data_IF_209425274767
#
_entry.id   IF_209425274767
#
_cell.length_a   1.000
_cell.length_b   1.000
_cell.length_c   1.000
_cell.angle_alpha   90.00
_cell.angle_beta   90.00
_cell.angle_gamma   90.00
#
_symmetry.space_group_name_H-M   'P 1'
#
loop_
_entity.id
_entity.type
_entity.pdbx_description
1 polymer ?
#
# COMPACT_ATOMS: atom_id res chain seq x y z
N UNK A 1 5.70 -4.53 -19.36
CA UNK A 1 6.10 -5.68 -18.58
C UNK A 1 7.35 -6.09 -18.37
N UNK A 2 7.56 -7.33 -18.69
CA UNK A 2 8.40 -8.37 -19.31
C UNK A 2 9.38 -8.48 -20.25
N UNK A 3 9.75 -7.73 -20.60
CA UNK A 3 11.01 -7.11 -21.08
C UNK A 3 11.66 -6.68 -20.08
N UNK A 4 12.69 -6.97 -19.62
CA UNK A 4 13.74 -6.12 -18.66
C UNK A 4 14.81 -5.26 -19.58
N UNK A 5 15.03 -4.19 -19.56
CA UNK A 5 15.60 -3.45 -20.07
C UNK A 5 17.13 -3.06 -18.56
N UNK A 6 17.84 -4.21 -18.99
CA UNK A 6 18.66 -4.28 -17.95
C UNK A 6 20.24 -2.73 -18.05
N UNK A 7 20.21 -2.38 -19.20
CA UNK A 7 20.43 -0.97 -19.35
C UNK A 7 19.65 -0.45 -17.89
N UNK A 8 18.95 0.01 -17.37
CA UNK A 8 17.97 0.87 -16.72
C UNK A 8 18.23 0.36 -15.01
N UNK A 9 18.98 -0.86 -14.30
CA UNK A 9 19.34 -1.36 -13.34
C UNK A 9 20.47 -0.48 -12.73
N UNK A 10 20.10 0.14 -12.09
CA UNK A 10 21.76 1.10 -11.40
C UNK A 10 21.20 0.85 -9.93
N UNK A 11 22.03 1.71 -8.98
CA UNK A 11 22.13 1.46 -7.38
C UNK A 11 20.49 2.05 -7.05
N UNK A 12 20.07 3.17 -7.70
CA UNK A 12 18.68 3.98 -7.38
C UNK A 12 17.42 2.77 -7.52
N UNK A 13 16.99 1.82 -8.46
CA UNK A 13 16.58 1.48 -9.06
C UNK A 13 16.28 0.26 -8.07
N UNK A 14 18.07 -0.71 -7.39
CA UNK A 14 17.46 -1.86 -6.77
C UNK A 14 17.36 -1.04 -5.21
N UNK A 15 17.68 -0.04 -5.08
CA UNK A 15 17.11 0.78 -3.52
C UNK A 15 15.72 1.19 -3.70
N UNK A 16 15.31 1.52 -4.32
CA UNK A 16 13.67 1.62 -4.55
C UNK A 16 12.95 0.71 -4.87
N UNK A 17 13.56 -0.27 -5.46
CA UNK A 17 13.11 -2.14 -5.46
C UNK A 17 12.69 -2.53 -3.51
N UNK A 18 14.39 -2.67 -3.13
CA UNK A 18 14.05 -2.82 -1.94
C UNK A 18 13.21 -2.42 -0.59
N UNK A 19 12.81 -0.78 -0.99
CA UNK A 19 12.18 -0.24 -0.35
C UNK A 19 11.13 -0.45 -0.46
N UNK A 20 10.30 -0.63 -1.87
CA UNK A 20 9.05 -1.35 -1.90
C UNK A 20 8.64 -2.57 -1.67
N UNK A 21 9.73 -3.57 -1.41
CA UNK A 21 9.62 -5.11 -0.90
C UNK A 21 9.48 -4.97 0.71
N UNK A 22 10.11 -4.19 0.94
CA UNK A 22 9.89 -3.79 2.57
C UNK A 22 8.27 -2.99 2.95
N UNK A 23 8.17 -1.89 2.05
CA UNK A 23 7.11 -1.37 2.64
C UNK A 23 5.52 -2.51 2.37
N UNK A 24 5.71 -3.11 0.92
CA UNK A 24 4.60 -4.63 0.38
C UNK A 24 4.63 -5.34 1.51
N UNK A 25 5.66 -5.97 2.54
CA UNK A 25 6.27 -6.59 3.72
C UNK A 25 5.19 -6.27 4.33
N UNK A 26 5.30 -4.96 4.84
CA UNK A 26 5.45 -4.51 5.92
C UNK A 26 5.87 -4.30 7.26
N UNK A 27 7.39 -5.31 6.64
CA UNK A 27 8.77 -5.93 7.96
C UNK A 27 9.07 -4.59 8.42
N UNK A 28 8.96 -3.44 7.86
CA UNK A 28 9.44 -2.43 8.81
C UNK A 28 8.27 -1.42 9.76
N UNK A 29 7.53 -1.96 9.83
CA UNK A 29 6.66 -1.07 10.50
C UNK A 29 5.85 -2.10 11.93
N UNK A 30 6.68 -3.21 12.34
CA UNK A 30 6.66 -4.19 13.06
C UNK A 30 4.88 -4.96 13.67
N UNK A 31 4.75 -5.08 12.39
CA UNK A 31 3.26 -5.69 12.37
C UNK A 31 2.83 -6.69 12.31
N UNK A 32 4.38 -7.48 11.15
CA UNK A 32 4.53 -8.87 11.67
C UNK A 32 5.26 -8.91 12.82
N UNK A 33 5.47 -8.00 13.63
CA UNK A 33 6.07 -9.04 15.27
C UNK A 33 5.18 -8.89 15.99
N UNK A 34 3.89 -7.93 15.71
CA UNK A 34 2.57 -8.13 16.66
C UNK A 34 1.41 -9.43 16.15
N UNK A 35 1.79 -9.44 14.86
CA UNK A 35 1.10 -10.75 13.93
C UNK A 35 1.90 -11.92 15.17
N UNK A 36 2.49 -11.95 14.73
CA UNK A 36 4.01 -12.81 15.17
C UNK A 36 3.59 -13.64 16.80
N UNK A 37 3.70 -12.55 17.76
CA UNK A 37 3.43 -12.70 18.83
C UNK A 37 2.00 -13.09 19.20
N UNK A 38 0.60 -13.33 18.56
CA UNK A 38 -0.31 -14.38 18.61
C UNK A 38 -0.45 -15.37 17.86
N UNK A 39 0.68 -15.98 17.20
CA UNK A 39 1.25 -17.35 16.60
C UNK A 39 1.04 -18.41 17.73
N UNK A 40 0.38 -19.39 17.52
CA UNK A 40 0.83 -20.44 18.43
C UNK A 40 1.77 -21.20 18.34
N UNK A 41 2.22 -21.76 19.22
CA UNK A 41 3.69 -21.71 19.70
C UNK A 41 4.16 -23.30 18.96
N UNK A 42 2.96 -24.17 17.81
CA UNK A 42 3.33 -24.84 17.47
C UNK A 42 3.53 -24.21 15.80
N UNK A 43 3.24 -23.39 15.16
CA UNK A 43 3.06 -22.85 13.83
C UNK A 43 4.18 -22.69 13.45
N UNK A 44 4.94 -23.12 12.71
CA UNK A 44 5.97 -23.01 11.34
C UNK A 44 6.34 -21.75 11.00
N UNK A 45 6.79 -21.04 11.60
CA UNK A 45 7.83 -18.92 10.89
C UNK A 45 7.92 -19.72 9.66
N UNK A 46 8.70 -20.09 9.51
CA UNK A 46 9.39 -20.10 7.82
C UNK A 46 8.48 -20.19 6.79
N UNK A 47 7.51 -21.66 7.03
CA UNK A 47 6.37 -22.04 6.16
C UNK A 47 5.39 -20.89 6.02
N UNK A 48 4.93 -20.11 7.03
CA UNK A 48 4.00 -19.23 6.91
C UNK A 48 4.59 -17.67 6.26
N UNK A 49 5.89 -17.77 6.48
CA UNK A 49 6.29 -16.69 6.13
C UNK A 49 6.66 -16.90 4.27
N UNK A 50 7.15 -18.02 3.74
CA UNK A 50 7.03 -18.31 2.58
C UNK A 50 5.55 -18.17 2.11
N UNK A 51 4.81 -18.97 3.08
CA UNK A 51 3.14 -18.27 2.16
C UNK A 51 2.73 -17.47 1.93
N UNK A 52 2.88 -16.34 2.71
CA UNK A 52 2.85 -15.15 2.82
C UNK A 52 3.18 -13.96 2.15
N UNK A 53 4.87 -13.95 1.91
CA UNK A 53 5.35 -14.03 0.44
C UNK A 53 4.97 -14.43 -0.79
N UNK A 54 4.88 -15.69 -0.94
CA UNK A 54 4.38 -16.22 -2.24
C UNK A 54 2.76 -15.88 -2.42
N UNK A 55 2.07 -15.89 -1.41
CA UNK A 55 1.14 -14.98 -1.77
C UNK A 55 0.73 -13.29 -2.18
N UNK A 56 1.78 -12.51 -1.71
CA UNK A 56 1.75 -11.11 -1.56
C UNK A 56 2.29 -10.84 -3.48
N UNK A 57 3.52 -11.86 -3.44
CA UNK A 57 4.27 -11.58 -4.98
C UNK A 57 2.89 -12.09 -6.16
N UNK A 58 2.59 -13.11 -5.93
CA UNK A 58 1.25 -13.55 -6.72
C UNK A 58 0.02 -12.92 -7.02
N UNK A 59 -0.31 -11.90 -6.32
CA UNK A 59 -1.42 -11.16 -5.98
C UNK A 59 -1.07 -9.44 -6.93
N UNK A 60 0.31 -9.03 -6.47
CA UNK A 60 1.33 -8.15 -6.59
C UNK A 60 1.28 -8.32 -8.89
N UNK A 61 1.71 -9.71 -9.22
CA UNK A 61 2.19 -10.08 -10.35
C UNK A 61 0.51 -9.84 -11.27
N UNK A 62 -0.68 -10.32 -10.43
CA UNK A 62 -2.20 -11.00 -10.91
C UNK A 62 -2.36 -9.26 -11.09
N UNK A 63 -2.14 -8.34 -10.16
CA UNK A 63 -2.39 -6.84 -10.72
C UNK A 63 -1.70 -6.56 -11.65
N UNK A 64 -0.50 -6.13 -11.90
CA UNK A 64 -0.01 -5.60 -12.72
C UNK A 64 0.06 -6.28 -13.89
N UNK A 65 -0.53 -7.53 -13.97
CA UNK A 65 -0.92 -8.31 -15.63
C UNK A 65 -2.68 -7.67 -15.92
N UNK A 66 -3.10 -7.54 -14.70
CA UNK A 66 -4.87 -6.57 -15.48
C UNK A 66 -4.39 -5.25 -15.61
N UNK A 67 -3.53 -4.45 -14.63
CA UNK A 67 -3.38 -3.22 -14.68
C UNK A 67 -2.87 -2.74 -16.27
N UNK A 68 -1.53 -2.87 -16.68
CA UNK A 68 -0.81 -2.65 -17.54
C UNK A 68 -1.46 -3.04 -18.94
N UNK A 69 -2.14 -3.84 -19.48
CA UNK A 69 -2.94 -4.52 -20.31
C UNK A 69 -3.83 -3.21 -20.76
N UNK A 70 -4.23 -2.75 -19.55
CA UNK A 70 -5.49 -1.40 -19.45
C UNK A 70 -4.93 -0.59 -19.97
N UNK A 71 -3.92 -0.21 -19.33
CA UNK A 71 -2.99 1.17 -19.50
C UNK A 71 -2.45 1.54 -20.74
N UNK A 72 -1.88 -0.09 -21.11
CA UNK A 72 -1.30 0.40 -22.91
C UNK A 72 -2.76 0.51 -23.54
N UNK A 73 -3.66 -0.41 -23.98
CA UNK A 73 -4.61 -0.34 -25.00
C UNK A 73 -4.90 0.95 -24.90
N UNK A 74 -5.35 2.06 -24.05
CA UNK A 74 -6.16 3.20 -23.72
C UNK A 74 -4.89 4.19 -23.98
N UNK A 75 -3.72 4.13 -24.70
CA UNK A 75 -2.26 4.85 -24.38
C UNK A 75 -2.29 5.89 -23.33
N UNK A 76 -2.28 5.29 -21.88
CA UNK A 76 -1.95 5.87 -20.79
C UNK A 76 -0.71 6.22 -20.40
N UNK A 77 -0.63 6.88 -19.72
CA UNK A 77 0.48 7.36 -19.08
C UNK A 77 0.79 6.42 -17.83
N UNK A 78 2.02 4.98 -18.10
CA UNK A 78 2.01 4.16 -16.46
C UNK A 78 2.49 4.82 -15.44
N UNK A 79 3.16 5.61 -15.38
CA UNK A 79 3.85 6.51 -14.60
C UNK A 79 3.32 7.13 -13.35
N UNK A 80 2.31 7.21 -13.60
CA UNK A 80 1.66 8.79 -12.85
C UNK A 80 0.99 8.19 -11.52
N UNK A 81 2.54 7.43 -10.80
CA UNK A 81 2.17 7.23 -9.46
C UNK A 81 0.84 6.98 -8.36
N UNK A 82 0.26 7.46 -7.61
CA UNK A 82 -1.02 7.37 -7.45
C UNK A 82 -2.10 8.06 -8.28
N UNK A 83 -1.72 8.28 -9.15
CA UNK A 83 -2.55 8.97 -10.27
C UNK A 83 -3.08 7.97 -11.37
N UNK A 84 -2.42 7.19 -11.04
CA UNK A 84 -2.89 5.54 -11.84
C UNK A 84 -4.28 5.34 -11.39
N UNK A 85 -4.65 5.31 -10.01
CA UNK A 85 -5.61 4.37 -9.33
C UNK A 85 -6.99 5.11 -9.30
N UNK A 86 -6.52 6.81 -9.27
CA UNK A 86 -7.56 6.98 -9.50
C UNK A 86 -8.04 8.13 -10.46
N UNK A 87 -7.26 8.42 -11.10
CA UNK A 87 -7.63 9.37 -12.70
C UNK A 87 -7.34 8.30 -14.06
N UNK A 88 -6.38 7.56 -14.07
CA UNK A 88 -5.92 6.61 -15.29
C UNK A 88 -6.69 5.44 -15.44
N UNK A 89 -7.12 4.19 -14.12
CA UNK A 89 -7.95 3.43 -14.26
C UNK A 89 -9.46 3.66 -14.26
N UNK A 90 -9.94 5.00 -14.01
CA UNK A 90 -11.43 4.73 -13.62
C UNK A 90 -11.51 5.54 -15.16
N UNK A 91 -10.68 6.17 -15.81
CA UNK A 91 -11.34 6.63 -17.14
C UNK A 91 -11.40 5.76 -17.97
N UNK A 92 -10.22 4.80 -17.97
CA UNK A 92 -9.89 3.52 -19.17
C UNK A 92 -11.28 2.72 -19.10
N UNK A 93 -11.81 2.37 -17.32
CA UNK A 93 -12.58 1.61 -17.16
C UNK A 93 -13.94 2.04 -17.94
N UNK A 94 -14.29 3.59 -17.05
CA UNK A 94 -15.29 4.28 -18.40
C UNK A 94 -15.50 4.48 -19.74
N UNK A 95 -14.40 3.87 -20.29
CA UNK A 95 -15.20 4.27 -22.26
C UNK A 95 -15.27 2.18 -22.25
N UNK A 96 -15.41 1.30 -21.29
CA UNK A 96 -15.79 -0.03 -21.51
C UNK A 96 -17.40 0.37 -21.35
N UNK A 97 -18.13 -0.88 -22.19
CA UNK A 97 -19.72 -0.88 -22.52
C UNK A 97 -19.69 -1.32 -20.46
N UNK A 98 -20.89 -0.78 -20.04
CA UNK A 98 -20.85 -1.21 -18.44
C UNK A 98 -19.73 -0.63 -17.31
N UNK A 99 -18.88 -0.01 -18.07
CA UNK A 99 -17.83 0.48 -17.24
C UNK A 99 -18.15 1.23 -15.96
N UNK A 100 -19.19 2.20 -15.92
CA UNK A 100 -19.25 2.80 -14.19
C UNK A 100 -19.42 2.21 -13.24
N UNK A 101 -20.50 0.53 -13.66
CA UNK A 101 -20.24 -0.26 -12.49
C UNK A 101 -19.04 -0.95 -12.20
N UNK A 102 -18.40 -1.21 -13.12
CA UNK A 102 -16.90 -2.08 -13.49
C UNK A 102 -15.72 -1.19 -12.32
N UNK A 103 -16.20 0.16 -12.99
CA UNK A 103 -15.20 1.30 -12.26
C UNK A 103 -15.21 1.22 -10.68
N UNK A 104 -16.64 1.36 -9.97
CA UNK A 104 -17.45 1.55 -9.01
C UNK A 104 -17.28 0.62 -7.78
N UNK A 105 -17.45 -0.63 -8.59
CA UNK A 105 -16.96 -2.04 -7.88
C UNK A 105 -15.05 -1.74 -7.51
N UNK A 106 -14.44 -1.59 -8.84
CA UNK A 106 -12.84 -1.50 -8.66
C UNK A 106 -12.57 -0.03 -7.29
N UNK A 107 -12.89 0.94 -7.22
CA UNK A 107 -12.70 1.87 -6.36
C UNK A 107 -13.52 1.66 -4.57
N UNK A 108 -14.33 0.73 -4.89
CA UNK A 108 -14.57 0.25 -3.63
C UNK A 108 -13.61 -0.71 -2.91
N UNK A 109 -13.64 -2.16 -3.80
CA UNK A 109 -12.10 -2.83 -3.45
C UNK A 109 -11.60 -2.25 -3.18
N UNK A 110 -10.76 -1.01 -3.73
CA UNK A 110 -9.43 -0.07 -3.41
C UNK A 110 -9.53 -0.13 -2.26
N UNK A 111 -10.92 0.89 -2.04
CA UNK A 111 -11.51 2.04 -0.74
C UNK A 111 -11.27 0.36 0.42
N UNK A 112 -11.47 -0.77 0.49
CA UNK A 112 -11.31 -2.04 1.62
C UNK A 112 -10.38 -2.32 1.71
N UNK A 113 -9.32 -2.82 0.48
CA UNK A 113 -7.76 -2.44 0.79
C UNK A 113 -6.97 -1.67 1.54
N UNK A 114 -7.26 -0.23 1.43
CA UNK A 114 -7.18 0.85 2.01
C UNK A 114 -7.18 0.92 3.33
N UNK A 115 -8.21 0.27 3.30
CA UNK A 115 -8.80 0.45 4.85
C UNK A 115 -8.06 -1.10 5.70
N UNK A 116 -8.43 -1.97 5.17
CA UNK A 116 -7.76 -2.95 6.03
C UNK A 116 -6.39 -3.11 6.36
N UNK A 117 -5.32 -2.75 5.09
CA UNK A 117 -4.08 -1.95 5.40
C UNK A 117 -4.06 -0.70 6.67
N UNK A 118 -4.55 0.10 6.40
CA UNK A 118 -4.66 1.44 7.19
C UNK A 118 -4.84 1.09 8.67
N UNK A 119 -6.36 -0.30 9.50
CA UNK A 119 -6.35 -0.76 10.27
C UNK A 119 -5.38 -1.82 10.87
N UNK A 120 -4.30 -2.70 9.89
CA UNK A 120 -3.28 -3.18 10.29
C UNK A 120 -1.89 -2.24 11.06
N UNK A 121 -2.17 -1.54 9.86
CA UNK A 121 -0.74 -0.40 10.46
C UNK A 121 -1.32 0.27 11.95
N UNK A 122 -2.35 0.47 11.69
CA UNK A 122 -2.62 1.67 13.10
C UNK A 122 -2.92 0.49 14.86
N UNK A 123 -3.07 -0.61 14.47
CA UNK A 123 -3.33 -1.89 15.32
C UNK A 123 -1.37 -1.44 15.56
N UNK A 124 -0.59 -1.90 14.94
CA UNK A 124 0.79 -2.19 15.10
C UNK A 124 1.13 -1.25 15.57
N UNK A 125 0.97 0.73 15.48
CA UNK A 125 1.40 1.19 16.67
C UNK A 125 0.57 1.23 17.69
N UNK A 126 -0.66 0.95 18.10
CA UNK A 126 -1.28 0.82 19.28
C UNK A 126 -0.54 -0.32 20.30
N UNK A 127 -0.40 -1.24 19.69
CA UNK A 127 0.25 -2.37 20.44
C UNK A 127 1.68 -2.14 20.85
N UNK A 128 2.46 -1.43 20.39
CA UNK A 128 3.99 -0.64 21.07
C UNK A 128 3.73 0.36 21.99
N UNK A 129 2.49 0.91 21.85
CA UNK A 129 1.89 2.13 23.12
C UNK A 129 1.53 1.65 23.60
N UNK A 130 0.98 0.77 24.16
CA UNK A 130 -0.20 0.06 25.02
C UNK A 130 1.06 -0.75 26.19
N UNK A 131 2.43 -0.99 25.39
CA UNK A 131 2.90 -1.67 26.37
C UNK A 131 3.64 -0.85 27.56
N UNK A 132 3.33 0.28 27.52
CA UNK A 132 3.64 1.41 28.75
C UNK A 132 2.51 1.00 29.91
N UNK A 133 3.50 0.95 30.66
CA UNK A 133 2.32 0.46 32.03
C UNK A 133 1.47 1.51 32.58
N UNK A 134 0.98 2.34 32.13
CA UNK A 134 -0.24 3.45 32.25
C UNK A 134 -1.11 3.68 31.06
N UNK A 135 -0.76 2.71 29.87
CA UNK A 135 -1.41 3.05 28.43
C UNK A 135 -2.81 1.85 28.67
N UNK A 136 -4.01 2.74 27.94
CA UNK A 136 -5.04 1.87 27.77
C UNK A 136 -5.63 2.14 26.08
N UNK A 137 -6.18 0.69 25.75
CA UNK A 137 -5.97 0.45 24.27
C UNK A 137 -7.11 1.92 23.69
N UNK A 138 -8.07 1.95 24.08
CA UNK A 138 -9.01 3.02 23.56
C UNK A 138 -8.37 4.14 23.65
N UNK A 139 -7.60 5.07 24.86
CA UNK A 139 -6.92 6.37 25.02
C UNK A 139 -5.34 6.46 23.90
N UNK A 140 -4.95 5.41 23.74
CA UNK A 140 -3.97 5.17 22.69
C UNK A 140 -4.21 5.19 21.08
N UNK A 141 -5.62 4.33 20.90
CA UNK A 141 -5.91 4.36 19.42
C UNK A 141 -5.97 5.89 19.34
N UNK A 142 -6.85 6.53 19.86
CA UNK A 142 -7.50 7.71 19.86
C UNK A 142 -6.16 9.11 19.23
N UNK A 143 -5.26 8.83 20.57
CA UNK A 143 -4.32 9.47 20.30
C UNK A 143 -3.35 9.18 19.09
N UNK A 144 -3.20 7.76 18.63
CA UNK A 144 -2.35 7.90 17.69
C UNK A 144 -2.98 8.08 16.04
N UNK A 145 -4.30 7.48 15.70
CA UNK A 145 -5.47 8.36 15.18
C UNK A 145 -4.94 10.17 15.08
N UNK A 146 -4.89 10.46 16.37
CA UNK A 146 -4.94 12.46 15.72
C UNK A 146 -3.91 12.37 15.64
N UNK A 147 -2.71 11.56 16.29
CA UNK A 147 -1.49 12.25 15.50
C UNK A 147 -0.97 11.84 14.00
N UNK A 148 -1.52 10.94 13.72
CA UNK A 148 -1.89 10.19 12.43
C UNK A 148 -2.20 11.12 11.27
N UNK A 149 -3.86 11.67 12.11
CA UNK A 149 -4.21 12.91 11.28
C UNK A 149 -3.75 13.94 11.08
N UNK A 150 -2.87 14.32 11.69
CA UNK A 150 -2.39 16.16 12.17
C UNK A 150 -1.07 15.58 11.19
N UNK A 151 -0.98 15.02 11.39
CA UNK A 151 0.99 14.43 10.54
C UNK A 151 0.88 14.46 9.18
N UNK A 152 -1.02 13.57 8.51
CA UNK A 152 -1.56 13.23 7.22
C UNK A 152 -1.47 14.58 7.19
N UNK A 153 -2.54 15.32 7.40
CA UNK A 153 -2.40 16.77 7.23
C UNK A 153 -1.25 17.32 7.22
N UNK A 154 -0.45 17.94 7.64
CA UNK A 154 0.73 18.48 7.56
C UNK A 154 1.65 17.97 6.24
N UNK A 155 1.54 16.89 5.66
CA UNK A 155 2.23 16.24 4.75
C UNK A 155 1.80 16.78 3.25
N UNK A 156 0.18 17.07 3.46
CA UNK A 156 -0.93 17.66 2.24
C UNK A 156 -0.43 18.60 2.08
N UNK A 157 -0.38 19.52 3.20
CA UNK A 157 -0.68 21.50 3.19
C UNK A 157 1.64 21.01 3.00
N UNK A 158 2.27 20.40 3.12
CA UNK A 158 3.64 20.81 2.69
C UNK A 158 3.48 20.23 1.34
N UNK A 159 3.42 19.06 0.76
CA UNK A 159 3.19 18.88 -0.40
C UNK A 159 2.31 20.08 -1.19
N UNK A 160 1.41 20.44 -1.34
CA UNK A 160 0.21 21.76 -1.68
C UNK A 160 1.78 23.33 -1.87
N UNK A 161 2.69 23.04 -0.33
CA UNK A 161 3.09 24.70 -0.67
C UNK A 161 4.28 24.80 -1.55
N UNK A 162 4.79 23.42 -1.94
CA UNK A 162 6.02 22.76 -2.83
C UNK A 162 5.57 22.75 -3.77
N UNK A 163 3.98 22.87 -4.66
CA UNK A 163 3.66 23.08 -5.59
C UNK A 163 3.34 24.35 -6.30
N UNK A 164 2.98 25.32 -5.17
CA UNK A 164 2.68 26.58 -5.30
C UNK A 164 4.15 27.86 -5.49
N UNK A 165 5.37 26.81 -5.16
CA UNK A 165 6.77 28.12 -5.60
C UNK A 165 7.19 27.72 -7.06
N UNK A 166 6.89 26.60 -7.75
CA UNK A 166 7.02 26.26 -8.97
C UNK A 166 5.99 26.84 -10.32
N UNK A 167 5.12 27.66 -9.97
CA UNK A 167 4.38 28.61 -10.87
C UNK A 167 4.76 30.38 -10.82
#
# INVERSE_FOLDING_TARGET
MFVPDFSQVNNDVVLLALGQAFFSLSVGGGGVMNYGSYLHKAASIPRNAFAIVGANVSVDMLAGLAIFPIVFAFALEPASGPGLIFFTLPVALGQMPGGQIIGTFFLLLVLFAALSTSISMMESLVFRLVERPSATRKRMTIVAGGVAWFIGLGSVFLTTSGQTSLH
#
